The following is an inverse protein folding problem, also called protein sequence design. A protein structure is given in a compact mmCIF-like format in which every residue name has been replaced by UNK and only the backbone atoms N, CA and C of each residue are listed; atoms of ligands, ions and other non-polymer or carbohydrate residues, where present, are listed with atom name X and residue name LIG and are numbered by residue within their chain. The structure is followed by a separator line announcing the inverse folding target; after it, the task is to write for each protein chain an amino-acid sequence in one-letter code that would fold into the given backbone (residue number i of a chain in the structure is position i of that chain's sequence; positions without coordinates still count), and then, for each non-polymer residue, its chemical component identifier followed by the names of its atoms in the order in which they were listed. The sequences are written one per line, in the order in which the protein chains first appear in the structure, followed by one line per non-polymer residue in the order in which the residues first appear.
data_IF_679882361589
#
_entry.id   IF_679882361589
#
_cell.length_a   1.000
_cell.length_b   1.000
_cell.length_c   1.000
_cell.angle_alpha   90.00
_cell.angle_beta   90.00
_cell.angle_gamma   90.00
#
_symmetry.space_group_name_H-M   'P 1'
#
loop_
_entity.id
_entity.type
_entity.pdbx_description
1 polymer ?
#
# COMPACT_ATOMS: atom_id res chain seq x y z
N UNK A 1 -4.54 11.52 21.09
CA UNK A 1 -5.42 10.11 21.57
C UNK A 1 -4.83 8.97 21.68
N UNK A 2 -5.01 8.15 22.82
CA UNK A 2 -4.56 6.70 23.46
C UNK A 2 -5.25 5.70 22.90
N UNK A 3 -4.70 4.89 22.80
CA UNK A 3 -5.08 3.51 22.14
C UNK A 3 -6.81 2.89 22.56
N UNK A 4 -7.01 3.59 24.00
CA UNK A 4 -8.33 3.46 24.76
C UNK A 4 -8.98 4.02 23.94
N UNK A 5 -9.18 5.24 23.93
CA UNK A 5 -10.00 6.34 23.38
C UNK A 5 -10.58 6.11 22.14
N UNK A 6 -9.04 5.37 20.93
CA UNK A 6 -9.30 4.84 20.07
C UNK A 6 -10.31 3.63 19.41
N UNK A 7 -10.43 2.55 20.77
CA UNK A 7 -10.69 1.11 20.81
C UNK A 7 -12.65 2.09 20.94
N UNK A 8 -12.58 3.08 21.90
CA UNK A 8 -13.63 3.55 22.68
C UNK A 8 -14.53 3.99 21.12
N UNK A 9 -14.03 4.86 20.59
CA UNK A 9 -14.68 5.37 19.48
C UNK A 9 -15.08 4.45 18.31
N UNK A 10 -14.50 3.03 18.29
CA UNK A 10 -14.60 2.19 17.20
C UNK A 10 -15.45 1.02 17.53
N UNK A 11 -15.80 1.34 18.73
CA UNK A 11 -16.47 0.14 19.78
C UNK A 11 -16.50 -1.26 19.64
N UNK A 12 -15.02 -1.37 19.86
CA UNK A 12 -13.74 -2.76 19.75
C UNK A 12 -12.79 -2.75 21.45
N UNK A 13 -12.19 -3.48 21.55
CA UNK A 13 -11.66 -3.88 22.48
C UNK A 13 -10.24 -2.85 22.36
N UNK A 14 -9.55 -2.79 23.16
CA UNK A 14 -8.40 -1.80 23.14
C UNK A 14 -6.85 -2.67 23.07
N UNK A 15 -7.17 -4.08 23.08
CA UNK A 15 -6.42 -5.25 23.03
C UNK A 15 -6.56 -5.66 21.47
N UNK A 16 -7.97 -5.53 20.97
CA UNK A 16 -7.81 -6.16 19.43
C UNK A 16 -7.21 -4.31 18.95
N UNK A 17 -7.35 -3.47 19.00
CA UNK A 17 -6.16 -2.08 18.59
C UNK A 17 -4.62 -2.97 18.60
N UNK A 18 -4.50 -3.01 19.52
CA UNK A 18 -3.30 -3.82 19.88
C UNK A 18 -2.66 -5.15 18.68
N UNK A 19 -3.62 -6.01 18.77
CA UNK A 19 -3.69 -7.19 17.75
C UNK A 19 -3.14 -6.15 16.23
N UNK A 20 -4.55 -5.76 16.00
CA UNK A 20 -3.80 -4.92 14.57
C UNK A 20 -2.69 -3.94 14.25
N UNK A 21 -2.51 -3.14 15.27
CA UNK A 21 -0.81 -2.76 15.47
C UNK A 21 0.03 -3.48 15.39
N UNK A 22 -0.15 -4.87 15.61
CA UNK A 22 1.22 -5.63 15.49
C UNK A 22 0.72 -6.75 13.98
N UNK A 23 0.02 -6.39 13.55
CA UNK A 23 -0.74 -7.22 12.31
C UNK A 23 -0.86 -8.44 12.67
N UNK A 24 -1.28 -9.01 14.00
CA UNK A 24 -1.77 -10.00 14.39
C UNK A 24 -2.75 -10.60 14.36
N UNK A 25 -4.32 -9.70 13.77
CA UNK A 25 -5.25 -9.93 12.90
C UNK A 25 -5.63 -9.09 12.39
N UNK A 26 -5.78 -9.86 10.98
CA UNK A 26 -6.38 -8.41 9.67
C UNK A 26 -7.50 -7.55 10.45
N UNK A 27 -7.33 -6.69 9.93
CA UNK A 27 -8.42 -5.29 9.84
C UNK A 27 -9.07 -5.72 8.35
N UNK A 28 -10.45 -5.12 8.74
CA UNK A 28 -11.41 -5.05 7.95
C UNK A 28 -11.45 -3.43 7.10
N UNK A 29 -11.90 -3.43 5.75
CA UNK A 29 -11.67 -2.53 4.91
C UNK A 29 -12.97 -1.48 6.19
N UNK A 30 -13.57 -1.79 6.55
CA UNK A 30 -14.96 -1.02 6.74
C UNK A 30 -14.11 -0.55 8.31
N UNK A 31 -12.96 -1.06 9.03
CA UNK A 31 -12.51 -0.57 10.22
C UNK A 31 -11.52 0.25 10.10
N UNK A 32 -10.80 0.28 8.90
CA UNK A 32 -9.90 1.16 8.79
C UNK A 32 -10.75 2.91 8.28
N UNK A 33 -11.73 2.57 7.14
CA UNK A 33 -12.01 3.87 7.10
C UNK A 33 -12.46 4.67 8.45
N UNK A 34 -13.42 3.85 8.95
CA UNK A 34 -13.59 4.59 10.10
C UNK A 34 -12.34 5.34 11.05
N UNK A 35 -10.68 4.43 10.95
CA UNK A 35 -9.52 5.06 11.77
C UNK A 35 -9.39 6.32 10.69
N UNK A 36 -9.58 6.11 9.68
CA UNK A 36 -9.02 7.21 8.23
C UNK A 36 -9.93 8.54 8.77
N UNK A 37 -11.14 8.36 9.04
CA UNK A 37 -12.15 9.31 9.36
C UNK A 37 -12.16 10.14 11.04
N UNK A 38 -11.39 9.02 11.91
CA UNK A 38 -11.39 9.56 13.14
C UNK A 38 -9.92 10.59 13.19
N UNK A 39 -8.82 10.27 12.58
CA UNK A 39 -7.64 10.79 12.53
C UNK A 39 -7.90 11.87 11.44
N UNK A 40 -8.75 12.20 10.60
CA UNK A 40 -8.96 13.26 9.55
C UNK A 40 -7.86 13.29 8.51
N UNK A 41 -7.34 11.80 7.94
CA UNK A 41 -6.25 11.75 7.21
C UNK A 41 -6.74 11.52 5.85
N UNK A 42 -6.20 11.48 4.71
CA UNK A 42 -6.48 11.39 3.30
C UNK A 42 -5.91 9.75 3.28
N UNK A 43 -6.62 8.85 3.03
CA UNK A 43 -6.51 7.45 2.72
C UNK A 43 -4.96 7.10 2.31
N UNK A 44 -4.69 7.92 1.05
CA UNK A 44 -3.10 7.69 0.42
C UNK A 44 -1.68 7.60 1.96
N UNK A 45 -2.90 8.14 3.18
CA UNK A 45 -1.41 8.35 3.80
C UNK A 45 -0.74 6.86 4.56
N UNK A 46 -2.11 5.53 3.83
CA UNK A 46 -1.51 4.52 4.58
C UNK A 46 -0.79 3.79 3.35
N UNK A 47 -1.30 4.50 2.13
CA UNK A 47 -0.33 3.75 1.52
C UNK A 47 1.15 4.73 1.02
N UNK A 48 1.93 5.67 1.30
CA UNK A 48 2.89 5.69 1.27
C UNK A 48 3.62 5.21 -0.22
N UNK A 49 4.00 6.05 -1.22
CA UNK A 49 4.29 5.38 -2.47
C UNK A 49 5.46 4.76 -1.93
N UNK A 50 6.15 3.56 -2.54
CA UNK A 50 7.54 2.99 -2.27
C UNK A 50 8.32 4.38 -2.77
N UNK A 51 9.23 4.30 -1.82
CA UNK A 51 10.52 4.54 -2.65
C UNK A 51 11.06 3.98 -4.00
N UNK A 52 10.88 4.25 -4.76
CA UNK A 52 11.67 3.95 -5.91
C UNK A 52 12.96 4.55 -5.28
N UNK A 53 13.75 3.03 -5.16
CA UNK A 53 15.37 3.21 -5.55
C UNK A 53 15.60 3.08 -6.80
N UNK A 54 15.59 4.55 -7.20
CA UNK A 54 15.86 4.56 -8.70
C UNK A 54 17.16 3.93 -8.65
N UNK A 55 17.54 2.70 -9.40
CA UNK A 55 18.45 2.23 -9.99
C UNK A 55 18.86 2.85 -11.35
N UNK A 56 19.79 3.41 -10.77
CA UNK A 56 20.51 4.63 -11.68
C UNK A 56 21.46 3.36 -12.14
N UNK A 57 20.55 2.48 -13.18
CA UNK A 57 21.16 1.26 -14.27
C UNK A 57 22.37 2.45 -14.67
N UNK A 58 23.67 2.28 -14.04
CA UNK A 58 25.15 2.49 -15.51
C UNK A 58 24.54 1.61 -16.37
N UNK A 59 24.37 2.28 -17.40
CA UNK A 59 24.01 1.65 -18.74
C UNK A 59 25.58 1.32 -19.63
N UNK A 60 25.63 -0.12 -18.95
CA UNK A 60 26.50 -0.97 -19.36
C UNK A 60 25.64 -1.93 -18.57
N UNK A 61 24.42 -3.44 -19.79
CA UNK A 61 24.55 -4.20 -19.72
C UNK A 61 22.90 -4.84 -20.41
N UNK A 62 22.91 -5.01 -21.69
CA UNK A 62 22.14 -5.56 -22.42
C UNK A 62 21.32 -6.21 -22.40
N UNK A 63 19.76 -5.93 -21.52
CA UNK A 63 18.90 -6.53 -21.07
C UNK A 63 17.66 -5.46 -21.01
N UNK A 64 17.90 -4.51 -22.21
CA UNK A 64 16.59 -3.40 -22.23
C UNK A 64 16.54 -3.59 -23.48
N UNK A 65 15.70 -5.00 -24.14
CA UNK A 65 14.44 -4.79 -25.37
C UNK A 65 13.85 -4.26 -25.26
N UNK A 66 13.79 -2.89 -25.84
CA UNK A 66 12.38 -1.89 -25.92
C UNK A 66 10.99 -2.52 -26.38
N UNK A 67 10.25 -2.40 -25.41
CA UNK A 67 8.69 -3.26 -25.10
C UNK A 67 8.42 -2.56 -26.83
N UNK A 68 8.35 -1.43 -27.50
CA UNK A 68 8.22 -0.88 -28.99
C UNK A 68 8.59 -1.57 -29.74
N UNK A 69 9.40 -2.47 -30.04
CA UNK A 69 9.87 -3.55 -31.33
C UNK A 69 9.24 -4.51 -30.97
N UNK A 70 7.94 -4.38 -31.26
CA UNK A 70 6.76 -5.41 -31.65
C UNK A 70 6.65 -4.74 -32.99
N UNK A 71 7.01 -4.33 -34.23
CA UNK A 71 6.67 -4.15 -35.42
C UNK A 71 6.19 -5.46 -35.92
N UNK A 72 5.04 -5.49 -36.08
CA UNK A 72 3.98 -6.25 -37.05
C UNK A 72 4.46 -7.21 -38.13
N UNK A 73 5.10 -8.19 -37.68
CA UNK A 73 5.86 -9.49 -38.54
C UNK A 73 4.77 -10.94 -38.38
N UNK A 74 3.46 -10.29 -37.67
CA UNK A 74 2.72 -11.60 -38.30
C UNK A 74 1.29 -10.84 -39.35
N UNK A 75 2.12 -10.69 -40.73
CA UNK A 75 1.08 -10.81 -41.50
C UNK A 75 1.76 -11.36 -43.08
N UNK A 76 1.42 -12.10 -43.28
CA UNK A 76 1.42 -13.22 -44.25
C UNK A 76 2.55 -14.16 -44.65
N UNK A 77 2.51 -15.39 -43.96
CA UNK A 77 1.91 -16.87 -45.16
C UNK A 77 0.99 -17.39 -44.39
#
# INVERSE_FOLDING_TARGET
MTTRNLADRLGISSQQISRYERGINKIDASTVFKIINIFDVPYESLFPEPEVEVFTQKKDSLMYMDPGIFHNEYQFY
#
